data_IF_243000669624
#
_entry.id   IF_243000669624
#
_cell.length_a   1.000
_cell.length_b   1.000
_cell.length_c   1.000
_cell.angle_alpha   90.00
_cell.angle_beta   90.00
_cell.angle_gamma   90.00
#
_symmetry.space_group_name_H-M   'P 1'
#
loop_
_entity.id
_entity.type
_entity.pdbx_description
1 polymer ?
#
# COMPACT_ATOMS: atom_id res chain seq x y z
N UNK A 1 12.99 3.66 -7.28
CA UNK A 1 13.83 2.70 -7.23
C UNK A 1 13.21 0.95 -7.40
N UNK A 2 13.62 0.58 -8.35
CA UNK A 2 13.35 -0.40 -8.94
C UNK A 2 13.82 -1.97 -7.42
N UNK A 3 12.81 -2.88 -7.07
CA UNK A 3 13.11 -3.47 -5.99
C UNK A 3 13.30 -4.82 -6.19
N UNK A 4 12.18 -5.44 -6.70
CA UNK A 4 12.20 -6.99 -7.54
C UNK A 4 11.32 -6.92 -8.78
N UNK A 5 11.55 -7.54 -9.89
CA UNK A 5 10.96 -7.74 -11.11
C UNK A 5 10.73 -6.64 -11.42
N UNK A 6 9.35 -5.83 -11.53
CA UNK A 6 8.46 -5.30 -12.03
C UNK A 6 7.81 -4.33 -10.96
N UNK A 7 8.03 -4.51 -9.41
CA UNK A 7 8.23 -3.93 -8.32
C UNK A 7 9.13 -2.79 -8.09
N UNK A 8 8.58 -1.38 -7.95
CA UNK A 8 9.12 -0.10 -7.75
C UNK A 8 8.61 0.31 -6.26
N UNK A 9 9.69 0.91 -5.50
CA UNK A 9 9.40 1.42 -4.25
C UNK A 9 9.94 2.72 -4.62
N UNK A 10 8.62 4.09 -3.93
CA UNK A 10 9.04 5.26 -3.91
C UNK A 10 9.00 5.66 -2.56
N UNK A 11 9.53 5.24 -1.81
CA UNK A 11 10.17 5.65 -0.02
C UNK A 11 9.40 7.69 -0.36
N UNK A 12 8.74 7.78 0.83
CA UNK A 12 8.63 9.17 0.70
C UNK A 12 9.90 9.87 1.81
N UNK A 13 10.08 11.01 0.68
CA UNK A 13 11.40 11.80 1.15
C UNK A 13 11.28 13.04 2.27
N UNK A 14 10.05 13.73 2.11
CA UNK A 14 9.92 15.07 2.39
C UNK A 14 9.77 14.69 3.94
N UNK A 15 9.32 16.36 4.24
CA UNK A 15 9.00 16.34 5.72
C UNK A 15 7.82 16.05 6.47
N UNK A 16 6.75 16.52 5.48
CA UNK A 16 5.38 16.31 5.86
C UNK A 16 5.15 15.01 6.07
N UNK A 17 3.70 14.30 6.20
CA UNK A 17 3.48 13.64 5.92
C UNK A 17 3.01 12.87 4.93
N UNK A 18 3.10 12.13 4.51
CA UNK A 18 2.79 11.35 3.21
C UNK A 18 3.60 9.76 3.06
N UNK A 19 2.37 8.83 2.50
CA UNK A 19 3.06 7.70 2.20
C UNK A 19 4.16 7.07 1.56
N UNK A 20 4.57 6.29 1.68
CA UNK A 20 5.38 5.41 0.49
C UNK A 20 4.27 4.83 -0.42
N UNK A 21 5.32 4.63 -1.74
CA UNK A 21 4.10 4.32 -2.56
C UNK A 21 4.68 3.80 -4.04
N UNK A 22 4.03 2.03 -3.93
CA UNK A 22 4.61 1.60 -4.59
C UNK A 22 4.03 1.39 -6.06
N UNK A 23 4.84 0.45 -7.21
CA UNK A 23 4.17 0.94 -8.47
C UNK A 23 4.81 -0.98 -8.86
N UNK A 24 3.30 -1.43 -9.54
CA UNK A 24 3.73 -3.02 -10.26
C UNK A 24 3.73 -2.09 -11.77
N UNK A 25 4.99 -2.13 -12.95
CA UNK A 25 4.71 -1.59 -13.99
C UNK A 25 4.58 -2.76 -14.99
N UNK A 26 4.03 -2.49 -15.82
CA UNK A 26 3.48 -3.21 -17.44
C UNK A 26 2.73 -4.82 -16.92
N UNK A 27 2.48 -4.48 -15.76
CA UNK A 27 1.41 -5.74 -15.34
C UNK A 27 0.12 -6.39 -16.00
N UNK A 28 -0.18 -4.89 -15.93
CA UNK A 28 -1.63 -5.18 -16.77
C UNK A 28 -1.75 -5.38 -17.95
N UNK A 29 -2.75 -5.43 -18.70
CA UNK A 29 -2.83 -5.95 -20.38
C UNK A 29 -2.65 -4.81 -20.94
N UNK A 30 -1.66 -3.88 -22.05
CA UNK A 30 -1.67 -3.22 -22.53
C UNK A 30 -0.63 -1.86 -22.05
N UNK A 31 0.57 -2.75 -21.01
CA UNK A 31 1.39 -2.67 -20.34
C UNK A 31 1.46 -1.32 -19.51
N UNK A 32 -0.31 -1.57 -18.94
CA UNK A 32 -0.34 -0.97 -18.21
C UNK A 32 -0.19 -0.94 -16.68
N UNK A 33 0.14 -0.27 -15.44
CA UNK A 33 0.59 0.19 -14.37
C UNK A 33 -0.06 -0.29 -13.05
N UNK A 34 0.06 -0.79 -11.84
CA UNK A 34 -0.37 -0.84 -10.71
C UNK A 34 -0.27 0.49 -9.84
N UNK A 35 -0.41 1.08 -9.46
CA UNK A 35 -0.21 2.19 -7.82
C UNK A 35 -0.89 1.45 -7.26
N UNK A 36 -0.57 1.53 -5.78
CA UNK A 36 -0.84 1.21 -4.54
C UNK A 36 -0.50 1.86 -3.67
N UNK A 37 -1.18 2.54 -3.07
CA UNK A 37 -1.29 3.74 -2.10
C UNK A 37 -0.64 5.23 -2.96
N UNK A 38 -1.07 6.12 -3.53
CA UNK A 38 -0.77 7.01 -4.03
C UNK A 38 -0.12 7.77 -3.41
N UNK A 39 -0.68 8.38 -2.60
CA UNK A 39 -0.34 9.40 -1.11
C UNK A 39 -1.50 10.44 -1.81
N UNK A 40 -0.36 11.55 -0.61
CA UNK A 40 -1.50 13.28 -1.14
C UNK A 40 -1.02 13.53 -2.58
N UNK A 41 -1.65 14.63 -3.25
CA UNK A 41 -1.87 15.43 -4.14
C UNK A 41 -1.03 16.28 -3.89
N UNK A 42 -0.97 17.40 -2.91
CA UNK A 42 -0.04 17.82 -2.17
C UNK A 42 -0.53 17.79 -0.68
N UNK A 43 1.03 17.78 0.33
CA UNK A 43 0.97 17.60 1.70
C UNK A 43 0.25 18.88 2.42
N UNK A 44 -0.59 18.38 3.06
CA UNK A 44 -1.59 19.46 4.22
C UNK A 44 -0.72 20.57 4.43
N UNK A 45 0.32 20.46 5.48
CA UNK A 45 1.14 20.77 6.33
C UNK A 45 1.72 22.04 5.56
N UNK A 46 3.14 21.30 5.07
CA UNK A 46 4.14 22.36 4.48
C UNK A 46 3.83 21.92 2.88
N UNK A 47 2.64 21.79 2.02
CA UNK A 47 2.43 21.93 0.53
C UNK A 47 3.38 21.03 -0.21
N UNK A 48 4.52 20.01 0.04
CA UNK A 48 5.04 19.70 -0.58
C UNK A 48 4.48 18.66 -1.49
N UNK A 49 5.10 18.72 -3.00
CA UNK A 49 4.55 17.87 -4.27
C UNK A 49 4.42 16.23 -3.96
N UNK A 50 3.35 15.85 -3.75
CA UNK A 50 2.79 14.39 -3.41
C UNK A 50 2.32 13.56 -4.59
N UNK A 51 1.77 14.37 -5.67
CA UNK A 51 1.45 13.11 -6.64
C UNK A 51 2.58 13.44 -7.59
N UNK A 52 2.74 14.91 -7.69
CA UNK A 52 3.90 15.21 -8.76
C UNK A 52 5.50 14.53 -8.54
N UNK A 53 5.79 14.50 -7.54
CA UNK A 53 7.10 13.98 -6.85
C UNK A 53 6.77 12.38 -6.92
N UNK A 54 5.80 11.53 -7.27
CA UNK A 54 5.37 9.89 -7.51
C UNK A 54 5.70 10.21 -9.34
N UNK A 55 5.21 10.84 -10.02
CA UNK A 55 5.12 11.15 -11.50
C UNK A 55 6.77 11.47 -11.83
N UNK A 56 7.46 12.18 -11.28
CA UNK A 56 9.04 12.41 -11.65
C UNK A 56 9.27 11.38 -11.26
N UNK A 57 9.31 10.32 -10.36
CA UNK A 57 10.40 9.42 -9.91
C UNK A 57 9.94 8.17 -10.93
N UNK A 58 8.71 8.16 -11.32
CA UNK A 58 8.36 6.97 -12.17
C UNK A 58 8.79 7.32 -13.61
N UNK A 59 8.88 8.61 -14.05
CA UNK A 59 9.69 8.97 -15.43
C UNK A 59 11.35 8.44 -15.30
N UNK A 60 11.42 9.05 -14.01
CA UNK A 60 12.91 8.81 -13.85
C UNK A 60 13.79 7.23 -14.11
N UNK A 61 12.25 6.23 -13.72
CA UNK A 61 12.75 4.83 -13.69
C UNK A 61 12.25 4.47 -15.25
N UNK A 62 11.87 5.12 -16.33
CA UNK A 62 11.48 5.09 -17.30
C UNK A 62 9.80 4.24 -17.61
N UNK A 63 8.83 4.72 -16.50
CA UNK A 63 7.08 4.37 -16.39
C UNK A 63 6.31 5.31 -16.97
N UNK A 64 5.83 5.50 -17.88
CA UNK A 64 5.17 6.86 -18.18
C UNK A 64 3.62 6.44 -16.79
N UNK A 65 3.73 7.10 -15.96
CA UNK A 65 2.48 7.77 -14.98
C UNK A 65 1.16 7.74 -16.15
N UNK A 66 1.10 8.12 -17.08
CA UNK A 66 -0.10 8.24 -17.67
C UNK A 66 -1.10 6.46 -18.55
N UNK A 67 0.30 5.91 -17.96
CA UNK A 67 0.27 4.58 -18.04
C UNK A 67 -0.89 3.84 -16.99
N UNK A 68 -1.16 4.66 -15.92
CA UNK A 68 -1.61 3.64 -14.71
C UNK A 68 -2.95 3.34 -14.94
N UNK A 69 -3.07 1.84 -14.70
CA UNK A 69 -4.38 1.43 -14.87
C UNK A 69 -5.30 1.05 -13.96
N UNK A 70 -4.17 1.16 -12.41
CA UNK A 70 -5.07 0.41 -11.35
C UNK A 70 -4.54 1.16 -10.54
N UNK A 71 -5.21 1.79 -9.60
CA UNK A 71 -5.03 2.14 -7.67
C UNK A 71 -5.47 1.12 -6.76
N UNK A 72 -4.78 0.71 -6.09
CA UNK A 72 -4.97 -0.28 -5.49
C UNK A 72 -4.78 0.24 -4.00
N UNK A 73 -6.12 0.51 -2.91
CA UNK A 73 -5.91 0.92 -1.92
C UNK A 73 -5.94 0.67 -0.79
N UNK A 74 -4.61 0.43 -0.14
CA UNK A 74 -4.75 -0.26 1.12
C UNK A 74 -5.89 -0.06 2.33
N UNK A 75 -5.93 0.97 2.29
CA UNK A 75 -6.90 2.17 3.57
C UNK A 75 -7.21 3.53 3.06
N UNK A 76 -8.20 4.13 3.25
CA UNK A 76 -8.98 5.59 2.78
C UNK A 76 -8.66 6.78 3.65
N UNK A 77 -7.38 6.73 4.81
CA UNK A 77 -7.01 7.50 5.20
C UNK A 77 -5.69 8.46 3.78
N UNK A 78 -6.39 9.75 4.27
CA UNK A 78 -6.09 11.00 2.76
C UNK A 78 -4.22 11.01 2.22
N UNK A 79 -3.40 10.38 3.35
CA UNK A 79 -2.13 10.63 3.25
C UNK A 79 -1.92 9.17 2.19
N UNK A 80 -2.87 8.09 1.90
CA UNK A 80 -2.49 7.18 1.23
C UNK A 80 -3.57 7.49 -0.05
N UNK A 81 -4.58 7.88 0.02
CA UNK A 81 -5.97 7.69 -0.98
C UNK A 81 -5.66 9.03 -1.78
N UNK A 82 -5.60 9.92 -1.15
CA UNK A 82 -5.97 11.51 -2.03
C UNK A 82 -5.79 11.72 -3.10
N UNK A 83 -4.47 11.10 -3.95
CA UNK A 83 -4.26 11.34 -5.16
C UNK A 83 -4.94 10.14 -6.23
N UNK A 84 -5.64 9.55 -5.90
CA UNK A 84 -6.35 8.13 -6.65
C UNK A 84 -7.07 8.94 -7.42
N UNK A 85 -8.17 9.61 -7.36
CA UNK A 85 -9.44 10.12 -8.02
C UNK A 85 -8.43 11.12 -9.14
N UNK A 86 -7.48 11.87 -8.83
CA UNK A 86 -6.47 12.67 -9.92
C UNK A 86 -6.08 12.03 -10.81
N UNK A 87 -5.66 10.85 -10.45
CA UNK A 87 -5.31 9.40 -11.36
C UNK A 87 -6.28 9.15 -12.29
N UNK A 88 -7.40 8.26 -11.48
CA UNK A 88 -8.44 8.55 -12.24
C UNK A 88 -9.19 9.20 -12.96
N UNK A 89 -9.12 10.39 -12.91
CA UNK A 89 -9.29 11.13 -14.10
C UNK A 89 -8.51 11.48 -15.60
N UNK A 90 -7.21 11.47 -15.02
CA UNK A 90 -6.25 11.66 -16.01
C UNK A 90 -6.49 10.45 -17.10
N UNK A 91 -5.81 9.22 -16.17
CA UNK A 91 -5.70 8.23 -16.82
C UNK A 91 -6.49 7.28 -17.58
N UNK A 92 -7.66 7.17 -16.78
CA UNK A 92 -8.91 5.87 -16.80
C UNK A 92 -8.43 5.18 -16.01
N UNK A 93 -7.74 4.92 -15.00
CA UNK A 93 -7.22 4.05 -14.19
C UNK A 93 -8.69 3.77 -13.51
N UNK A 94 -9.01 2.53 -13.08
CA UNK A 94 -9.70 2.23 -12.03
C UNK A 94 -9.12 2.40 -10.48
N UNK A 95 -10.11 2.64 -9.30
CA UNK A 95 -9.71 2.60 -7.79
C UNK A 95 -10.34 1.73 -7.01
N UNK A 96 -9.78 0.56 -6.57
CA UNK A 96 -10.05 -0.34 -5.81
C UNK A 96 -9.52 0.22 -4.43
N UNK A 97 -10.92 -0.50 -3.70
CA UNK A 97 -10.69 -0.37 -2.27
C UNK A 97 -11.63 -1.66 -1.23
N UNK A 98 -11.35 -1.91 -0.36
CA UNK A 98 -12.06 -3.00 0.75
C UNK A 98 -13.69 -2.08 1.16
N UNK A 99 -14.72 -3.34 0.80
CA UNK A 99 -16.08 -2.91 0.94
C UNK A 99 -16.18 -1.93 2.22
N UNK A 100 -15.47 -2.25 3.34
CA UNK A 100 -15.25 -2.00 4.73
C UNK A 100 -14.93 -0.59 4.42
N UNK A 101 -14.57 0.15 3.78
CA UNK A 101 -13.50 1.27 3.56
C UNK A 101 -14.21 2.17 2.57
N UNK A 102 -14.90 1.80 1.68
CA UNK A 102 -15.83 2.50 0.77
C UNK A 102 -16.70 3.44 0.84
N UNK A 103 -17.35 2.82 2.00
CA UNK A 103 -18.45 3.83 2.58
C UNK A 103 -17.55 5.39 2.97
N UNK A 104 -16.37 5.07 3.46
CA UNK A 104 -15.98 6.10 4.18
C UNK A 104 -14.62 7.30 3.15
N UNK A 105 -14.17 5.97 2.26
CA UNK A 105 -14.16 6.95 1.25
C UNK A 105 -14.59 7.94 0.35
N UNK A 106 -16.03 7.06 0.43
CA UNK A 106 -17.09 7.96 -0.57
C UNK A 106 -17.50 9.15 0.14
N UNK A 107 -17.21 9.09 1.56
CA UNK A 107 -17.89 10.58 2.32
C UNK A 107 -16.65 11.60 2.07
N UNK A 108 -15.54 11.65 2.13
CA UNK A 108 -14.61 11.97 1.73
C UNK A 108 -14.23 12.42 0.24
N UNK A 109 -15.01 12.06 -0.56
CA UNK A 109 -15.34 12.90 -2.07
C UNK A 109 -14.54 11.69 -2.80
N UNK A 110 -13.41 10.43 -1.97
CA UNK A 110 -13.13 9.62 -3.15
C UNK A 110 -13.78 9.03 -3.98
N UNK A 111 -14.00 7.94 -4.92
CA UNK A 111 -14.94 7.22 -6.01
C UNK A 111 -14.27 6.15 -6.00
N UNK A 112 -15.21 4.55 -5.83
CA UNK A 112 -15.02 3.70 -5.86
C UNK A 112 -15.36 2.71 -7.14
N UNK A 113 -14.37 2.17 -7.89
CA UNK A 113 -14.79 1.67 -9.39
C UNK A 113 -14.57 0.34 -8.82
N UNK A 114 -13.96 -0.36 -7.90
CA UNK A 114 -13.85 -2.07 -7.65
C UNK A 114 -13.69 -2.17 -6.00
N UNK A 115 -14.89 -2.91 -5.45
CA UNK A 115 -14.34 -3.56 -4.34
C UNK A 115 -13.33 -4.34 -4.34
N UNK A 116 -12.14 -4.46 -3.27
CA UNK A 116 -11.38 -5.38 -3.44
C UNK A 116 -11.93 -6.75 -1.96
N UNK A 117 -11.98 -7.86 -2.48
CA UNK A 117 -12.06 -9.29 -1.78
C UNK A 117 -10.88 -10.03 -1.50
N UNK A 118 -11.02 -10.61 -0.08
CA UNK A 118 -10.13 -11.63 0.20
C UNK A 118 -10.11 -12.45 -0.65
N UNK A 119 -8.63 -12.64 -1.11
CA UNK A 119 -8.71 -13.76 -1.99
C UNK A 119 -7.38 -13.01 -3.21
N UNK A 120 -7.20 -13.97 -4.17
CA UNK A 120 -7.05 -13.83 -5.00
C UNK A 120 -7.11 -12.57 -5.57
N UNK A 121 -5.91 -11.77 -5.87
CA UNK A 121 -6.63 -10.17 -6.97
C UNK A 121 -6.18 -10.73 -8.59
N UNK A 122 -7.12 -10.83 -9.48
CA UNK A 122 -6.99 -11.10 -10.84
C UNK A 122 -6.67 -9.48 -11.56
N UNK A 123 -5.28 -9.62 -12.51
CA UNK A 123 -4.85 -8.57 -12.69
C UNK A 123 -5.08 -8.99 -14.02
N UNK A 124 -6.04 -9.61 -14.88
CA UNK A 124 -5.96 -9.85 -16.34
C UNK A 124 -4.94 -11.30 -16.33
N UNK A 125 -5.66 -12.11 -17.69
CA UNK A 125 -4.99 -12.78 -18.19
C UNK A 125 -3.90 -13.16 -18.69
N UNK A 126 -3.01 -12.00 -19.03
CA UNK A 126 -1.58 -11.93 -19.71
C UNK A 126 -1.00 -11.40 -18.41
N UNK A 127 -1.22 -11.07 -17.44
CA UNK A 127 -0.51 -10.69 -16.13
C UNK A 127 0.58 -11.86 -15.73
N UNK A 128 1.89 -11.64 -15.83
CA UNK A 128 2.81 -12.14 -14.91
C UNK A 128 2.77 -12.09 -13.37
N UNK A 129 1.64 -11.56 -12.90
CA UNK A 129 1.97 -11.36 -11.38
C UNK A 129 0.39 -11.89 -10.97
N UNK A 130 0.28 -12.68 -9.72
CA UNK A 130 -0.47 -13.28 -9.31
C UNK A 130 -0.11 -12.70 -7.50
N UNK A 131 -1.21 -11.72 -7.18
CA UNK A 131 -1.41 -11.00 -5.84
C UNK A 131 -2.45 -12.02 -4.95
N UNK A 132 -2.62 -11.76 -4.18
CA UNK A 132 -3.41 -11.80 -2.71
C UNK A 132 -3.77 -10.77 -1.69
N UNK A 133 -4.67 -10.62 -1.91
CA UNK A 133 -5.54 -9.33 -0.78
C UNK A 133 -5.67 -10.32 0.68
N UNK A 134 -5.11 -9.67 1.43
CA UNK A 134 -5.36 -9.97 2.89
C UNK A 134 -6.56 -8.84 3.59
N UNK A 135 -7.81 -9.03 4.09
CA UNK A 135 -8.39 -8.35 4.70
C UNK A 135 -7.57 -8.14 6.25
N UNK A 136 -7.24 -7.44 6.69
CA UNK A 136 -6.06 -6.92 7.90
C UNK A 136 -6.63 -5.74 9.04
N UNK A 137 -8.16 -5.73 8.81
CA UNK A 137 -8.39 -4.46 10.08
C UNK A 137 -7.27 -4.36 11.05
N UNK A 138 -7.66 -3.31 11.96
CA UNK A 138 -6.90 -2.85 12.94
C UNK A 138 -6.54 -1.28 12.83
N UNK A 139 -6.03 -0.89 12.16
CA UNK A 139 -5.83 0.21 11.98
C UNK A 139 -6.97 1.22 11.33
N UNK A 140 -7.27 0.37 10.70
CA UNK A 140 -8.65 0.72 9.49
C UNK A 140 -9.75 0.09 9.94
N UNK A 141 -11.06 -0.08 9.45
CA UNK A 141 -11.87 -1.46 9.64
C UNK A 141 -11.60 -2.19 8.11
N UNK A 142 -11.29 -1.48 6.97
CA UNK A 142 -11.68 -2.18 5.98
C UNK A 142 -9.74 -2.28 5.63
N UNK A 143 -8.97 -1.91 6.28
CA UNK A 143 -7.28 -2.22 5.71
C UNK A 143 -7.26 -3.41 5.30
N UNK A 144 -6.32 -3.74 4.31
CA UNK A 144 -5.93 -4.58 3.04
C UNK A 144 -4.09 -4.59 3.21
N UNK A 145 -3.75 -6.06 3.61
CA UNK A 145 -2.60 -5.93 2.61
C UNK A 145 -2.57 -6.97 1.35
N UNK A 146 -1.52 -6.47 0.72
CA UNK A 146 -1.24 -7.16 -0.43
C UNK A 146 0.22 -7.66 -0.54
N UNK A 147 0.06 -9.57 -0.72
CA UNK A 147 0.60 -10.40 -0.89
C UNK A 147 1.53 -10.80 -2.44
N UNK A 148 2.27 -10.94 -2.68
CA UNK A 148 2.90 -11.45 -3.19
C UNK A 148 3.44 -12.72 -3.33
N UNK A 149 2.95 -14.01 -3.51
CA UNK A 149 3.35 -14.81 -3.09
C UNK A 149 4.78 -15.65 -3.76
N UNK A 150 5.13 -15.14 -5.16
CA UNK A 150 6.35 -15.90 -6.01
C UNK A 150 7.31 -14.85 -5.17
N UNK A 151 7.39 -13.78 -5.11
CA UNK A 151 8.08 -13.24 -4.53
C UNK A 151 8.60 -12.32 -2.98
N UNK A 152 7.63 -13.10 -2.15
CA UNK A 152 7.79 -13.20 -1.20
C UNK A 152 7.56 -11.69 -0.17
N UNK A 153 6.85 -10.94 -1.08
CA UNK A 153 6.22 -9.14 -0.81
C UNK A 153 5.16 -9.23 -0.09
N UNK A 154 5.20 -8.68 1.09
CA UNK A 154 4.36 -8.27 1.57
C UNK A 154 3.94 -6.63 1.60
N UNK A 155 3.00 -6.10 0.40
CA UNK A 155 2.55 -4.58 1.01
C UNK A 155 1.86 -4.57 2.22
N UNK A 156 2.41 -4.07 3.35
CA UNK A 156 1.99 -3.95 4.60
C UNK A 156 0.83 -2.53 4.85
N UNK A 157 0.78 -1.57 3.81
CA UNK A 157 0.19 0.01 4.54
C UNK A 157 0.76 0.19 5.68
N UNK A 158 -0.11 0.57 6.85
CA UNK A 158 -0.47 1.03 7.86
C UNK A 158 -0.37 0.16 9.20
N UNK A 159 -0.41 -1.43 8.37
CA UNK A 159 -0.71 -2.62 9.32
C UNK A 159 0.66 -3.05 9.74
N UNK A 160 1.46 -2.70 9.50
CA UNK A 160 3.01 -3.17 9.71
C UNK A 160 4.29 -1.99 9.62
N UNK A 161 5.24 -1.62 10.47
CA UNK A 161 6.52 -0.98 10.46
C UNK A 161 7.53 -1.74 10.69
N UNK A 162 8.39 -0.60 10.31
CA UNK A 162 9.55 -1.26 11.62
C UNK A 162 9.39 -1.12 12.88
N UNK A 163 9.46 -2.20 14.06
CA UNK A 163 9.55 -1.93 15.48
C UNK A 163 8.27 -1.58 15.71
N UNK A 164 7.40 -1.07 14.76
CA UNK A 164 5.93 -0.15 15.38
C UNK A 164 5.21 -1.00 14.28
N UNK A 165 3.51 -0.39 14.66
CA UNK A 165 2.58 -0.83 13.95
C UNK A 165 1.22 0.59 13.99
N UNK A 166 0.82 0.63 13.08
CA UNK A 166 -0.44 1.57 12.69
C UNK A 166 -0.62 1.70 13.87
N UNK A 167 -1.42 3.07 13.69
CA UNK A 167 -2.19 3.57 15.36
C UNK A 167 -3.44 3.18 14.82
N UNK A 168 -4.34 3.10 15.85
CA UNK A 168 -5.47 2.55 16.64
C UNK A 168 -6.18 2.97 17.34
N UNK A 169 -5.95 4.43 17.51
CA UNK A 169 -6.57 5.41 18.09
C UNK A 169 -7.08 6.50 16.97
N UNK A 170 -7.60 6.27 15.82
CA UNK A 170 -8.06 6.61 14.92
C UNK A 170 -9.56 6.25 14.48
N UNK A 171 -10.73 6.87 14.20
CA UNK A 171 -12.14 6.14 14.23
C UNK A 171 -11.82 5.21 13.18
N UNK A 172 -12.71 3.93 13.65
CA UNK A 172 -12.83 2.68 13.28
C UNK A 172 -11.02 2.06 13.48
N UNK A 173 -10.29 2.59 14.14
CA UNK A 173 -9.25 1.58 15.13
C UNK A 173 -9.62 0.44 15.63
N UNK A 174 -8.46 -0.65 15.65
CA UNK A 174 -9.34 -1.68 16.92
C UNK A 174 -7.58 -2.49 17.20
N UNK A 175 -7.30 -2.57 18.17
CA UNK A 175 -5.69 -3.12 18.47
C UNK A 175 -5.91 -4.43 18.43
N UNK A 176 -7.03 -5.53 19.45
CA UNK A 176 -7.47 -6.54 19.13
C UNK A 176 -7.81 -7.46 17.71
N UNK A 177 -7.95 -6.76 16.72
CA UNK A 177 -7.80 -6.44 15.35
C UNK A 177 -6.74 -7.12 14.29
N UNK A 178 -5.64 -5.91 14.98
CA UNK A 178 -4.74 -5.26 14.33
C UNK A 178 -3.67 -6.42 14.77
N UNK A 179 -3.65 -6.65 15.96
CA UNK A 179 -2.90 -7.79 16.75
C UNK A 179 -3.08 -9.67 15.78
N UNK A 180 -4.28 -9.63 15.82
CA UNK A 180 -4.74 -10.97 14.79
C UNK A 180 -4.23 -10.52 13.50
N UNK A 181 -4.74 -9.71 12.19
CA UNK A 181 -4.29 -9.40 11.53
C UNK A 181 -2.47 -9.79 11.45
N UNK A 182 -2.06 -9.01 12.15
CA UNK A 182 -0.20 -9.30 12.31
C UNK A 182 -0.30 -10.56 12.59
N UNK A 183 -1.21 -11.46 13.41
CA UNK A 183 -0.64 -12.35 13.94
C UNK A 183 -0.61 -13.76 12.79
N UNK A 184 -1.81 -13.86 12.29
CA UNK A 184 -2.12 -14.24 10.69
C UNK A 184 -1.02 -14.06 9.40
N UNK A 185 -0.92 -12.68 9.42
CA UNK A 185 0.43 -12.28 8.17
C UNK A 185 1.40 -12.81 8.79
N UNK A 186 2.00 -12.89 9.76
CA UNK A 186 3.52 -14.03 10.40
C UNK A 186 3.40 -15.23 9.93
N UNK A 187 2.42 -16.40 9.37
CA UNK A 187 2.76 -17.52 9.21
C UNK A 187 2.94 -17.49 7.32
N UNK A 188 3.36 -16.08 6.81
CA UNK A 188 3.34 -16.50 5.53
C UNK A 188 4.85 -16.43 5.33
N UNK A 189 5.29 -16.89 3.52
CA UNK A 189 6.48 -16.78 3.95
C UNK A 189 7.28 -15.56 3.37
N UNK A 190 7.53 -14.68 4.25
CA UNK A 190 8.16 -13.13 3.89
C UNK A 190 9.37 -12.68 3.32
N UNK A 191 9.90 -12.50 2.66
CA UNK A 191 11.46 -11.59 2.29
C UNK A 191 11.30 -10.49 2.36
N UNK A 192 10.61 -9.48 2.35
CA UNK A 192 10.09 -8.06 2.22
C UNK A 192 8.97 -7.69 2.69
N UNK A 193 8.46 -6.80 3.54
CA UNK A 193 8.09 -5.91 3.90
C UNK A 193 7.91 -4.72 4.34
N UNK A 194 6.68 -4.23 2.78
CA UNK A 194 6.13 -2.81 2.33
C UNK A 194 5.63 -2.13 3.15
N UNK A 195 6.34 -0.98 4.10
CA UNK A 195 5.28 -0.65 5.28
C UNK A 195 4.89 1.18 4.40
N UNK A 196 4.04 1.36 4.96
CA UNK A 196 2.64 2.77 4.54
C UNK A 196 4.01 4.02 5.02
N UNK A 197 4.91 3.87 6.01
CA UNK A 197 5.60 5.13 6.25
C UNK A 197 7.12 4.61 6.90
N UNK A 198 8.13 5.59 6.40
CA UNK A 198 9.81 5.57 6.66
C UNK A 198 9.72 6.13 7.84
N UNK A 199 8.83 5.38 8.80
CA UNK A 199 8.97 6.10 10.05
C UNK A 199 10.73 5.66 10.68
N UNK A 200 11.57 6.39 11.25
CA UNK A 200 12.75 5.42 11.48
C UNK A 200 13.25 4.83 11.09
N UNK A 201 12.92 4.63 9.62
CA UNK A 201 13.16 3.52 8.78
C UNK A 201 13.19 4.11 7.20
N UNK A 202 13.47 3.28 6.22
CA UNK A 202 13.23 3.53 4.80
C UNK A 202 11.53 3.05 4.56
N UNK A 203 11.32 1.86 5.79
CA UNK A 203 9.89 0.96 5.40
C UNK A 203 10.28 -0.22 4.46
N UNK A 204 11.15 -0.39 4.13
CA UNK A 204 11.46 -1.36 3.27
C UNK A 204 12.35 -2.09 4.22
N UNK A 205 11.39 -3.68 4.81
CA UNK A 205 12.20 -4.63 5.94
C UNK A 205 12.39 -6.00 4.73
N UNK A 206 13.88 -5.95 4.27
CA UNK A 206 14.48 -6.65 3.85
C UNK A 206 15.00 -8.13 4.41
N UNK A 207 14.83 -9.21 3.74
CA UNK A 207 15.88 -10.39 3.85
C UNK A 207 14.61 -11.15 5.42
N UNK A 208 14.28 -12.53 4.99
CA UNK A 208 13.26 -13.70 5.79
C UNK A 208 13.52 -13.31 7.19
N UNK A 209 15.07 -13.30 7.73
CA UNK A 209 15.48 -13.19 9.22
C UNK A 209 14.80 -11.73 10.09
N UNK A 210 15.76 -10.82 8.97
CA UNK A 210 14.68 -9.12 9.97
C UNK A 210 13.40 -9.36 9.77
N UNK A 211 12.76 -9.33 9.04
CA UNK A 211 11.09 -9.93 8.57
C UNK A 211 10.78 -10.61 10.00
N UNK A 212 11.15 -11.70 9.95
CA UNK A 212 11.03 -12.78 11.60
C UNK A 212 11.43 -12.09 12.75
N UNK A 213 12.41 -11.74 12.91
CA UNK A 213 13.20 -10.60 13.80
C UNK A 213 11.88 -9.24 14.27
N UNK A 214 11.53 -8.93 13.15
CA UNK A 214 10.52 -7.76 13.16
C UNK A 214 8.87 -8.19 13.66
N UNK A 215 8.35 -9.48 13.34
CA UNK A 215 7.35 -9.93 13.69
C UNK A 215 7.39 -10.11 15.33
N UNK A 216 8.65 -11.25 15.27
CA UNK A 216 8.86 -11.27 16.68
C UNK A 216 8.93 -10.13 18.14
N UNK A 217 9.68 -9.10 17.32
CA UNK A 217 9.66 -8.05 18.30
C UNK A 217 7.98 -6.98 17.96
N UNK A 218 7.09 -7.28 17.42
CA UNK A 218 5.94 -6.72 17.53
C UNK A 218 4.86 -8.07 18.70
N UNK A 219 5.54 -8.67 18.63
CA UNK A 219 5.02 -10.00 19.30
C UNK A 219 5.32 -9.69 20.53
N UNK A 220 6.08 -9.68 20.64
CA UNK A 220 6.78 -9.58 22.57
C UNK A 220 6.26 -8.20 23.21
N UNK A 221 6.51 -6.54 21.96
CA UNK A 221 6.77 -5.25 23.14
C UNK A 221 5.56 -5.20 22.76
N UNK A 222 4.53 -5.12 21.55
CA UNK A 222 3.45 -4.17 21.18
C UNK A 222 2.16 -4.61 21.86
N UNK A 223 1.89 -6.15 21.90
CA UNK A 223 0.95 -7.05 22.32
C UNK A 223 0.32 -7.65 23.79
N UNK A 224 1.79 -7.48 24.11
CA UNK A 224 1.73 -8.01 25.73
C UNK A 224 2.19 -6.96 27.01
#
# INVERSE_FOLDING_TARGET
MRLVGDLFAYVWSGRDNNCNRYVLAGVLNGDRHVVIDPGHVTTPALGEAGLQGLRDEMEGDGIDPRAIGLVLLTHCHPDHSEAADVIREETGALVAIHEAESGIYSQIGGTVDLLLDEGNLDLGSESPVQLQVFHSPGHSPGHTTIYWPREKILIAGDLIFYRSTGRVDLPGGNPEALKNSIARLSELEIEYVLCGHPYGHSGIIEGAEEVRRNFDFLRTHLFF
#
